data_IF_734498594621
#
_entry.id   IF_734498594621
#
_cell.length_a   1.000
_cell.length_b   1.000
_cell.length_c   1.000
_cell.angle_alpha   90.00
_cell.angle_beta   90.00
_cell.angle_gamma   90.00
#
_symmetry.space_group_name_H-M   'P 1'
#
loop_
_entity.id
_entity.type
_entity.pdbx_description
1 polymer ?
#
# COMPACT_ATOMS: atom_id res chain seq x y z
N UNK A 1 -12.28 -4.20 -7.88
CA UNK A 1 -12.11 -3.95 -6.86
C UNK A 1 -10.48 -3.95 -6.47
N UNK A 2 -9.64 -4.31 -7.05
CA UNK A 2 -8.50 -4.31 -6.43
C UNK A 2 -7.45 -3.91 -7.76
N UNK A 3 -6.24 -2.97 -7.28
CA UNK A 3 -5.96 -2.29 -8.38
C UNK A 3 -4.50 -2.49 -8.62
N UNK A 4 -3.56 -2.16 -9.52
CA UNK A 4 -2.41 -1.76 -9.55
C UNK A 4 -1.81 -0.94 -10.78
N UNK A 5 -1.31 0.17 -9.87
CA UNK A 5 -0.32 1.18 -10.81
C UNK A 5 0.96 0.97 -11.16
N UNK A 6 1.13 0.44 -12.18
CA UNK A 6 2.90 0.45 -12.53
C UNK A 6 3.37 1.06 -13.54
N UNK A 7 4.68 1.79 -13.75
CA UNK A 7 5.70 2.76 -14.47
C UNK A 7 6.45 1.45 -15.01
N UNK A 8 5.91 1.98 -16.92
CA UNK A 8 7.22 1.41 -17.27
C UNK A 8 7.48 2.62 -18.75
N UNK A 9 8.46 2.02 -19.77
CA UNK A 9 9.07 2.68 -20.57
C UNK A 9 8.15 3.91 -21.06
N UNK A 10 7.26 3.26 -21.50
CA UNK A 10 5.69 3.98 -22.11
C UNK A 10 5.37 4.94 -20.93
N UNK A 11 4.73 5.09 -20.00
CA UNK A 11 4.17 5.47 -18.86
C UNK A 11 3.56 4.97 -17.55
N UNK A 12 2.42 4.73 -17.44
CA UNK A 12 1.67 4.04 -16.20
C UNK A 12 0.78 3.24 -17.20
N UNK A 13 0.75 1.97 -16.26
CA UNK A 13 -0.36 0.67 -17.15
C UNK A 13 -1.17 1.20 -15.19
N UNK A 14 -3.05 1.10 -15.44
CA UNK A 14 -3.57 0.78 -14.52
C UNK A 14 -4.37 -0.57 -14.80
N UNK A 15 -4.23 -1.48 -14.17
CA UNK A 15 -5.15 -2.65 -14.53
C UNK A 15 -5.52 -2.80 -12.80
N UNK A 16 -6.98 -3.17 -13.09
CA UNK A 16 -8.30 -3.39 -12.51
C UNK A 16 -9.18 -4.48 -13.14
N UNK A 17 -9.45 -5.30 -12.04
CA UNK A 17 -11.03 -6.24 -12.35
C UNK A 17 -12.36 -5.33 -12.80
N UNK A 18 -12.69 -5.85 -13.81
CA UNK A 18 -13.94 -5.29 -14.36
C UNK A 18 -15.27 -6.66 -13.94
N UNK A 19 -16.28 -6.49 -14.35
CA UNK A 19 -17.26 -7.30 -14.28
C UNK A 19 -18.69 -6.54 -15.60
N UNK A 20 -19.01 -7.82 -15.93
CA UNK A 20 -20.27 -8.01 -16.60
C UNK A 20 -21.34 -7.28 -15.93
N UNK A 21 -21.86 -6.07 -16.07
CA UNK A 21 -23.08 -5.44 -15.39
C UNK A 21 -24.39 -6.92 -15.05
N UNK A 22 -24.71 -7.31 -16.25
CA UNK A 22 -25.70 -8.34 -16.04
C UNK A 22 -25.07 -9.48 -15.41
N UNK A 23 -24.10 -9.91 -15.32
CA UNK A 23 -23.28 -11.16 -14.95
C UNK A 23 -22.33 -11.05 -14.37
N UNK A 24 -22.47 -10.63 -13.02
CA UNK A 24 -21.46 -10.48 -11.88
C UNK A 24 -20.39 -11.96 -11.67
N UNK A 25 -20.93 -12.79 -12.32
CA UNK A 25 -20.26 -14.20 -12.44
C UNK A 25 -18.53 -13.62 -13.23
N UNK A 26 -19.32 -13.00 -14.38
CA UNK A 26 -18.25 -12.64 -15.25
C UNK A 26 -17.13 -11.48 -14.99
N UNK A 27 -16.18 -11.97 -14.88
CA UNK A 27 -14.91 -10.98 -14.55
C UNK A 27 -13.48 -10.76 -15.26
N UNK A 28 -13.53 -9.77 -15.78
CA UNK A 28 -11.97 -10.12 -16.59
C UNK A 28 -10.61 -8.91 -15.90
N UNK A 29 -9.70 -9.01 -16.29
CA UNK A 29 -9.05 -8.04 -16.03
C UNK A 29 -8.37 -6.90 -16.98
N UNK A 30 -8.90 -6.03 -16.94
CA UNK A 30 -8.51 -4.31 -17.68
C UNK A 30 -7.17 -3.95 -17.72
N UNK A 31 -7.10 -3.08 -18.51
CA UNK A 31 -5.93 -2.22 -18.19
C UNK A 31 -6.40 -1.05 -19.03
N UNK A 32 -6.13 -0.03 -18.36
CA UNK A 32 -5.73 1.39 -18.89
C UNK A 32 -4.44 2.35 -18.89
N UNK A 33 -4.58 3.21 -19.88
CA UNK A 33 -2.91 3.75 -19.94
C UNK A 33 -2.64 5.41 -19.45
N UNK A 34 -1.85 6.13 -19.51
CA UNK A 34 -1.64 7.18 -18.94
C UNK A 34 -0.44 7.47 -19.28
N UNK A 35 0.08 9.14 -19.66
CA UNK A 35 1.37 9.28 -19.70
C UNK A 35 1.70 9.98 -18.69
N UNK A 36 0.49 10.65 -17.49
CA UNK A 36 0.97 11.49 -16.87
C UNK A 36 0.27 11.32 -15.24
N UNK A 37 -0.46 9.74 -15.51
CA UNK A 37 -0.94 9.42 -14.11
C UNK A 37 -2.59 9.94 -14.04
N UNK A 38 -2.98 11.45 -14.72
CA UNK A 38 -4.13 11.69 -14.79
C UNK A 38 -4.83 11.53 -15.64
N UNK A 39 -5.06 11.78 -16.82
CA UNK A 39 -5.82 11.42 -18.00
C UNK A 39 -5.25 9.88 -18.48
N UNK A 40 -6.91 8.99 -18.60
CA UNK A 40 -6.52 7.41 -18.32
C UNK A 40 -7.17 7.17 -19.87
N UNK A 41 -6.61 6.15 -20.70
CA UNK A 41 -6.90 5.54 -22.23
C UNK A 41 -7.34 4.23 -21.92
N UNK A 42 -8.69 3.49 -22.47
CA UNK A 42 -8.89 2.46 -22.36
C UNK A 42 -8.32 2.44 -23.65
N UNK A 43 -7.21 1.18 -23.99
CA UNK A 43 -6.86 1.10 -25.35
C UNK A 43 -7.66 0.09 -25.73
N UNK A 44 -8.21 -0.54 -27.41
CA UNK A 44 -9.06 -1.08 -28.15
C UNK A 44 -8.36 -2.13 -28.60
N UNK A 45 -7.69 -3.52 -27.73
CA UNK A 45 -6.93 -4.57 -28.02
C UNK A 45 -7.34 -5.50 -28.65
N UNK A 46 -8.79 -5.39 -28.42
CA UNK A 46 -9.15 -6.73 -28.95
C UNK A 46 -8.61 -7.79 -28.87
N UNK A 47 -8.41 -8.62 -28.21
CA UNK A 47 -7.39 -9.26 -27.77
C UNK A 47 -8.65 -11.00 -27.04
N UNK A 48 -9.46 -10.34 -26.52
CA UNK A 48 -10.65 -11.59 -26.05
C UNK A 48 -11.96 -10.58 -26.95
N UNK A 49 -13.04 -11.70 -27.01
CA UNK A 49 -14.33 -11.21 -27.36
C UNK A 49 -15.23 -10.61 -26.70
N UNK A 50 -15.27 -9.34 -26.16
CA UNK A 50 -15.96 -8.94 -25.92
C UNK A 50 -16.66 -7.62 -26.77
N UNK A 51 -18.18 -7.50 -27.04
CA UNK A 51 -18.71 -7.36 -28.27
C UNK A 51 -19.23 -5.68 -27.43
N UNK A 52 -19.91 -6.39 -26.32
CA UNK A 52 -20.22 -4.92 -25.41
C UNK A 52 -19.70 -3.84 -25.51
N UNK A 53 -18.25 -4.01 -25.03
CA UNK A 53 -17.43 -2.81 -24.70
C UNK A 53 -16.98 -1.62 -26.09
N UNK A 54 -17.38 -2.27 -27.12
CA UNK A 54 -17.66 -1.31 -28.44
C UNK A 54 -16.54 -0.12 -28.59
N UNK A 55 -15.18 -0.50 -29.11
CA UNK A 55 -14.32 0.13 -29.28
C UNK A 55 -13.19 0.67 -27.99
N UNK A 56 -13.40 -0.29 -26.52
CA UNK A 56 -12.98 0.18 -25.69
C UNK A 56 -12.60 -1.03 -24.97
N UNK A 57 -12.27 -1.83 -25.75
CA UNK A 57 -12.03 -3.43 -25.14
C UNK A 57 -10.63 -3.62 -24.84
N UNK A 58 -10.51 -3.05 -24.04
CA UNK A 58 -9.08 -2.96 -23.38
C UNK A 58 -8.64 -4.55 -22.18
N UNK A 59 -9.52 -5.79 -22.29
CA UNK A 59 -9.73 -6.97 -21.49
C UNK A 59 -7.96 -7.47 -21.67
N UNK A 60 -7.50 -8.24 -20.98
CA UNK A 60 -5.98 -8.39 -20.87
C UNK A 60 -6.08 -10.10 -20.58
N UNK A 61 -6.62 -10.54 -19.40
CA UNK A 61 -7.19 -12.03 -19.05
C UNK A 61 -8.77 -11.71 -18.71
N UNK A 62 -9.34 -13.46 -19.39
CA UNK A 62 -10.54 -13.76 -19.32
C UNK A 62 -10.88 -14.78 -19.10
N UNK A 63 -11.33 -15.69 -17.89
CA UNK A 63 -11.66 -15.21 -16.71
C UNK A 63 -10.50 -14.85 -15.86
N UNK A 64 -11.00 -13.53 -15.08
CA UNK A 64 -10.20 -13.08 -14.49
C UNK A 64 -10.61 -12.41 -12.99
N UNK A 65 -10.07 -12.90 -11.89
CA UNK A 65 -11.07 -12.70 -10.04
C UNK A 65 -9.66 -12.19 -9.03
N UNK A 66 -9.36 -10.86 -8.36
CA UNK A 66 -8.51 -10.28 -7.64
C UNK A 66 -7.33 -10.17 -8.18
N UNK A 67 -6.95 -10.29 -9.38
CA UNK A 67 -5.63 -10.52 -10.08
C UNK A 67 -5.06 -9.32 -9.72
N UNK A 68 -3.60 -9.22 -9.63
CA UNK A 68 -2.80 -8.27 -8.81
C UNK A 68 -1.54 -8.03 -10.05
N UNK A 69 -1.12 -7.12 -10.64
CA UNK A 69 -0.01 -7.38 -11.82
C UNK A 69 0.87 -6.37 -11.47
N UNK A 70 2.28 -6.42 -11.11
CA UNK A 70 3.37 -5.68 -11.31
C UNK A 70 4.20 -6.34 -12.51
N UNK A 71 5.22 -5.17 -12.73
CA UNK A 71 6.83 -4.95 -13.58
C UNK A 71 7.86 -5.72 -12.80
N UNK A 72 8.18 -6.33 -13.34
CA UNK A 72 9.62 -7.54 -12.81
C UNK A 72 11.05 -6.19 -12.75
N UNK A 73 11.24 -5.65 -11.68
CA UNK A 73 12.27 -4.77 -11.85
C UNK A 73 13.76 -5.89 -12.11
N UNK A 74 14.05 -7.22 -11.83
CA UNK A 74 14.64 -7.76 -11.93
C UNK A 74 15.52 -8.30 -13.08
N UNK A 75 16.95 -7.94 -13.29
CA UNK A 75 17.74 -7.45 -14.48
C UNK A 75 18.03 -8.57 -15.34
N UNK A 76 17.58 -10.11 -14.72
CA UNK A 76 18.13 -11.12 -15.10
C UNK A 76 16.29 -11.83 -15.65
N UNK A 77 15.39 -11.15 -15.28
CA UNK A 77 14.05 -11.28 -15.97
C UNK A 77 13.73 -11.35 -17.51
N UNK A 78 13.37 -12.64 -18.12
CA UNK A 78 13.72 -12.88 -19.15
C UNK A 78 12.29 -11.73 -19.64
N UNK A 79 12.51 -10.84 -21.13
CA UNK A 79 12.07 -10.06 -21.74
C UNK A 79 10.53 -10.68 -21.89
N UNK A 80 10.14 -11.75 -22.23
CA UNK A 80 8.64 -11.75 -22.32
C UNK A 80 8.29 -12.59 -20.91
N UNK A 81 8.63 -12.18 -20.11
CA UNK A 81 8.03 -12.32 -18.92
C UNK A 81 8.52 -11.04 -17.51
N UNK A 82 8.90 -10.11 -18.34
CA UNK A 82 8.57 -8.55 -17.58
C UNK A 82 7.23 -8.19 -16.84
N UNK A 83 5.83 -8.61 -17.26
CA UNK A 83 4.93 -8.35 -16.73
C UNK A 83 4.31 -9.48 -16.02
N UNK A 84 4.25 -9.43 -15.04
CA UNK A 84 3.50 -10.75 -13.96
C UNK A 84 2.18 -10.40 -13.24
N UNK A 85 1.55 -11.51 -13.09
CA UNK A 85 0.27 -11.41 -12.18
C UNK A 85 0.54 -12.52 -11.88
N UNK A 86 0.10 -11.83 -10.23
CA UNK A 86 -0.78 -13.10 -9.50
C UNK A 86 -2.42 -12.98 -9.28
N UNK A 87 -2.46 -14.27 -9.16
CA UNK A 87 -3.87 -14.62 -9.71
C UNK A 87 -4.37 -15.77 -8.43
N UNK A 88 -5.51 -16.04 -7.83
CA UNK A 88 -6.22 -16.70 -7.51
C UNK A 88 -6.70 -17.76 -8.47
N UNK A 89 -6.75 -19.05 -8.43
CA UNK A 89 -6.97 -20.06 -9.40
C UNK A 89 -7.25 -21.09 -8.97
N UNK A 90 -9.00 -21.37 -9.53
CA UNK A 90 -9.67 -22.50 -9.11
C UNK A 90 -9.47 -23.94 -10.31
N UNK A 91 -8.09 -24.48 -9.83
CA UNK A 91 -7.78 -25.84 -10.03
C UNK A 91 -8.31 -27.10 -10.04
N UNK A 92 -9.34 -27.14 -11.39
CA UNK A 92 -10.16 -28.59 -11.84
C UNK A 92 -9.24 -29.74 -11.34
N UNK A 93 -8.02 -29.63 -11.84
CA UNK A 93 -7.17 -31.08 -11.51
C UNK A 93 -7.14 -31.44 -10.03
N UNK A 94 -7.25 -30.43 -8.92
CA UNK A 94 -7.28 -30.57 -7.90
C UNK A 94 -8.88 -30.57 -7.19
N UNK A 95 -9.71 -30.61 -7.54
CA UNK A 95 -11.08 -30.37 -7.17
C UNK A 95 -11.23 -29.30 -6.97
N UNK A 96 -11.12 -28.66 -7.74
CA UNK A 96 -11.55 -26.94 -7.79
C UNK A 96 -10.73 -26.45 -6.00
N UNK A 97 -9.65 -26.84 -6.00
CA UNK A 97 -9.12 -26.18 -4.80
C UNK A 97 -8.68 -24.75 -5.31
N UNK A 98 -8.92 -23.61 -4.28
CA UNK A 98 -8.44 -22.46 -4.65
C UNK A 98 -6.83 -22.48 -4.67
N UNK A 99 -5.93 -21.89 -5.26
CA UNK A 99 -5.04 -22.20 -5.52
C UNK A 99 -4.22 -20.30 -5.83
N UNK A 100 -2.77 -19.91 -5.64
CA UNK A 100 -2.53 -18.92 -6.08
C UNK A 100 -1.37 -19.26 -7.46
N UNK A 101 -1.74 -18.80 -8.53
CA UNK A 101 -1.05 -19.01 -9.71
C UNK A 101 -0.19 -17.82 -10.49
N UNK A 102 1.01 -17.63 -11.41
CA UNK A 102 1.36 -17.27 -12.17
C UNK A 102 0.97 -16.52 -13.15
N UNK A 103 0.55 -15.39 -13.76
CA UNK A 103 0.57 -15.44 -15.21
C UNK A 103 1.65 -14.30 -15.48
N UNK A 104 2.24 -14.51 -16.59
CA UNK A 104 3.38 -13.82 -17.58
C UNK A 104 3.32 -12.89 -18.93
N UNK A 105 3.77 -12.29 -18.92
CA UNK A 105 3.79 -11.17 -20.31
C UNK A 105 5.07 -10.69 -20.42
N UNK A 106 5.63 -10.37 -21.64
CA UNK A 106 6.31 -9.39 -22.03
C UNK A 106 5.76 -8.27 -22.64
N UNK A 107 4.73 -8.04 -22.88
CA UNK A 107 4.00 -6.57 -23.42
C UNK A 107 3.01 -5.63 -22.46
N UNK A 108 2.91 -6.69 -21.39
CA UNK A 108 1.74 -6.27 -20.32
C UNK A 108 -0.16 -6.29 -20.88
N UNK A 109 -0.06 -6.53 -21.91
CA UNK A 109 -1.32 -6.92 -22.67
C UNK A 109 -1.50 -8.77 -23.02
N UNK A 110 -0.36 -9.70 -23.55
CA UNK A 110 -1.30 -11.22 -23.57
C UNK A 110 -0.31 -12.01 -22.62
N UNK A 111 -0.74 -11.89 -21.60
CA UNK A 111 -0.20 -13.05 -20.35
C UNK A 111 -0.89 -14.29 -20.55
N UNK A 112 0.04 -15.71 -20.42
CA UNK A 112 0.02 -16.36 -20.25
C UNK A 112 0.38 -17.45 -18.84
N UNK A 113 -0.65 -18.25 -18.12
CA UNK A 113 -0.84 -19.28 -17.37
C UNK A 113 0.66 -19.87 -17.55
N UNK A 114 1.13 -19.56 -15.70
CA UNK A 114 2.77 -20.30 -16.02
C UNK A 114 2.67 -21.35 -15.24
N UNK A 115 2.90 -21.11 -13.43
CA UNK A 115 2.68 -22.12 -12.83
C UNK A 115 2.41 -21.60 -11.53
N UNK A 116 1.83 -22.48 -10.69
CA UNK A 116 1.63 -22.27 -8.91
C UNK A 116 2.60 -21.71 -8.22
N UNK A 117 2.05 -20.89 -7.39
CA UNK A 117 2.78 -20.05 -6.58
C UNK A 117 2.88 -20.47 -5.13
N UNK A 118 1.28 -20.82 -4.96
CA UNK A 118 1.02 -21.72 -3.19
C UNK A 118 -0.35 -22.20 -3.74
N UNK A 119 -0.30 -22.94 -2.69
CA UNK A 119 -1.93 -23.83 -2.52
C UNK A 119 -2.11 -23.37 -0.80
N UNK A 120 -1.67 -23.39 -0.17
CA UNK A 120 -2.00 -23.18 1.38
C UNK A 120 -2.47 -21.58 1.85
N UNK A 121 -3.91 -21.48 1.18
CA UNK A 121 -3.84 -19.54 2.16
C UNK A 121 -5.40 -19.26 1.69
N UNK A 122 -5.78 -18.27 1.67
CA UNK A 122 -7.19 -17.62 0.94
C UNK A 122 -7.05 -16.26 0.29
N UNK A 123 -7.19 -17.09 -1.34
CA UNK A 123 -6.27 -15.76 -2.32
C UNK A 123 -7.18 -15.17 -3.30
N UNK A 124 -8.34 -15.14 -2.18
CA UNK A 124 -9.71 -14.25 -3.36
C UNK A 124 -9.59 -12.73 -2.01
N UNK A 125 -8.56 -12.80 -2.46
CA UNK A 125 -8.28 -11.39 -1.99
C UNK A 125 -7.32 -10.34 -2.48
N UNK A 126 -6.64 -9.14 -2.22
CA UNK A 126 -5.32 -8.98 -2.83
C UNK A 126 -4.09 -9.08 -2.46
N UNK A 127 -3.50 -10.05 -3.54
CA UNK A 127 -1.93 -10.36 -3.35
C UNK A 127 -0.98 -9.80 -4.73
N UNK A 128 -0.29 -9.44 -3.12
CA UNK A 128 1.39 -8.99 -4.00
C UNK A 128 2.20 -9.21 -3.81
N UNK A 129 3.27 -8.74 -5.36
CA UNK A 129 4.19 -9.08 -5.38
C UNK A 129 4.85 -8.32 -5.85
N UNK A 130 6.59 -8.35 -5.69
CA UNK A 130 7.25 -7.39 -6.13
C UNK A 130 9.06 -7.97 -6.18
N UNK A 131 9.85 -7.56 -6.53
CA UNK A 131 11.33 -7.90 -6.48
C UNK A 131 12.46 -7.06 -5.96
N UNK A 132 12.89 -7.33 -5.20
CA UNK A 132 13.62 -6.41 -4.31
C UNK A 132 14.75 -7.17 -3.61
N UNK A 133 16.32 -6.44 -3.84
CA UNK A 133 17.46 -7.07 -2.95
C UNK A 133 17.67 -8.84 -3.45
N UNK A 134 17.61 -8.60 -4.76
CA UNK A 134 17.90 -10.04 -5.17
C UNK A 134 16.77 -11.38 -4.85
N UNK A 135 15.54 -10.74 -4.49
CA UNK A 135 14.72 -11.72 -4.42
C UNK A 135 13.17 -11.26 -4.56
N UNK A 136 12.58 -12.49 -4.57
CA UNK A 136 10.96 -12.00 -4.92
C UNK A 136 10.19 -12.11 -3.80
N UNK A 137 9.39 -11.13 -3.41
CA UNK A 137 8.08 -11.71 -2.16
C UNK A 137 6.56 -12.02 -2.50
N UNK A 138 5.95 -12.01 -1.86
CA UNK A 138 4.45 -12.64 -2.50
C UNK A 138 4.20 -12.36 -1.01
N UNK A 139 2.90 -11.54 -1.17
CA UNK A 139 2.13 -11.23 -0.39
C UNK A 139 0.74 -11.95 -0.16
N UNK A 140 0.15 -12.33 0.60
CA UNK A 140 -1.23 -13.26 0.12
C UNK A 140 -2.19 -12.83 1.56
N UNK A 141 -3.35 -13.28 1.59
CA UNK A 141 -4.28 -13.28 2.94
C UNK A 141 -4.40 -14.79 2.83
N UNK A 142 -4.54 -14.72 4.41
CA UNK A 142 -4.64 -16.40 5.26
C UNK A 142 -5.86 -16.07 6.47
N UNK A 143 -5.98 -16.81 7.10
CA UNK A 143 -5.92 -16.92 8.26
C UNK A 143 -5.89 -17.22 9.13
N UNK A 144 -6.29 -17.07 10.51
CA UNK A 144 -5.60 -17.64 12.07
C UNK A 144 -7.03 -17.39 13.06
N UNK A 145 -7.00 -18.97 13.82
CA UNK A 145 -7.95 -18.82 15.51
C UNK A 145 -7.61 -17.15 16.26
N UNK A 146 -8.50 -17.30 17.18
CA UNK A 146 -8.60 -16.42 18.36
C UNK A 146 -7.39 -17.17 19.38
N UNK A 147 -6.61 -18.29 19.07
CA UNK A 147 -5.79 -18.65 19.63
C UNK A 147 -4.17 -18.67 18.97
N UNK A 148 -4.15 -17.75 17.73
CA UNK A 148 -3.23 -17.86 16.93
C UNK A 148 -2.79 -19.05 16.04
N UNK A 149 -3.54 -20.02 16.27
CA UNK A 149 -3.26 -20.97 15.43
C UNK A 149 -4.22 -21.21 13.83
N UNK A 150 -2.78 -21.57 12.85
CA UNK A 150 -3.36 -21.09 11.31
C UNK A 150 -4.60 -21.57 11.20
N UNK A 151 -5.60 -21.30 10.30
CA UNK A 151 -6.78 -22.49 10.22
C UNK A 151 -7.51 -22.36 8.58
N UNK A 152 -7.54 -22.80 7.89
CA UNK A 152 -8.39 -23.13 6.72
C UNK A 152 -9.77 -22.58 6.30
N UNK A 153 -10.57 -22.92 7.67
CA UNK A 153 -11.75 -22.73 7.41
C UNK A 153 -12.03 -21.36 7.74
N UNK A 154 -12.92 -20.27 6.85
CA UNK A 154 -13.50 -19.23 7.15
C UNK A 154 -14.68 -19.32 7.80
N UNK A 155 -14.27 -18.01 8.96
CA UNK A 155 -15.54 -17.97 9.90
C UNK A 155 -15.38 -16.45 10.31
N UNK A 156 -16.21 -15.88 10.72
CA UNK A 156 -16.35 -14.50 11.29
C UNK A 156 -15.44 -14.25 12.48
N UNK A 157 -15.35 -15.38 12.95
CA UNK A 157 -14.33 -15.81 14.14
C UNK A 157 -12.88 -15.52 14.01
N UNK A 158 -12.53 -16.08 12.69
CA UNK A 158 -11.01 -16.06 12.20
C UNK A 158 -10.66 -14.92 12.12
N UNK A 159 -9.54 -14.45 12.43
CA UNK A 159 -9.10 -13.42 12.00
C UNK A 159 -8.10 -13.16 10.47
N UNK A 160 -8.57 -12.47 9.78
CA UNK A 160 -8.16 -12.21 8.24
C UNK A 160 -6.43 -12.01 8.71
N UNK A 161 -5.10 -12.53 8.65
CA UNK A 161 -4.04 -11.75 8.39
C UNK A 161 -3.22 -11.97 7.23
N UNK A 162 -1.89 -11.35 6.91
CA UNK A 162 -1.19 -11.47 5.99
C UNK A 162 0.05 -12.32 6.33
N UNK A 163 0.54 -12.85 4.92
CA UNK A 163 1.66 -13.72 4.99
C UNK A 163 2.47 -13.51 3.78
N UNK A 164 3.59 -13.75 3.76
CA UNK A 164 4.60 -13.97 2.96
C UNK A 164 5.20 -14.68 2.55
N UNK A 165 5.74 -15.03 1.05
CA UNK A 165 6.93 -16.53 0.74
C UNK A 165 8.09 -15.89 0.06
N UNK A 166 8.96 -15.99 -0.25
CA UNK A 166 9.99 -15.71 -0.87
C UNK A 166 10.39 -16.60 -1.97
N UNK A 167 11.10 -16.07 -3.17
CA UNK A 167 11.62 -17.15 -3.98
C UNK A 167 12.66 -16.35 -4.58
N UNK A 168 13.89 -16.56 -5.37
CA UNK A 168 15.16 -16.48 -5.88
C UNK A 168 14.89 -16.51 -7.23
N UNK A 169 13.90 -17.60 -8.07
CA UNK A 169 13.75 -17.07 -9.61
C UNK A 169 12.73 -17.07 -9.61
N UNK A 170 11.35 -16.51 -9.04
CA UNK A 170 10.09 -16.51 -8.99
C UNK A 170 9.37 -17.74 -9.26
N UNK A 171 9.85 -18.85 -8.99
CA UNK A 171 9.39 -20.37 -9.62
C UNK A 171 9.06 -21.16 -7.91
N UNK A 172 10.37 -20.88 -7.33
CA UNK A 172 10.43 -22.29 -6.11
C UNK A 172 10.03 -21.01 -5.41
N UNK A 173 9.28 -21.19 -4.35
CA UNK A 173 8.97 -20.59 -2.93
C UNK A 173 8.85 -21.13 -1.51
N UNK A 174 9.65 -20.06 -0.71
CA UNK A 174 9.96 -20.42 0.52
C UNK A 174 8.34 -20.90 1.62
N UNK A 175 8.69 -21.72 2.76
CA UNK A 175 7.59 -21.99 3.21
C UNK A 175 6.94 -20.44 3.56
N UNK A 176 5.52 -20.20 4.07
CA UNK A 176 4.94 -19.10 4.29
C UNK A 176 5.23 -18.56 5.74
N UNK A 177 5.27 -17.03 5.86
CA UNK A 177 5.17 -16.70 7.12
C UNK A 177 4.32 -15.25 7.36
N UNK A 178 3.93 -15.51 8.70
CA UNK A 178 2.81 -14.50 9.08
C UNK A 178 3.69 -13.41 9.26
N UNK A 179 2.63 -12.11 9.20
CA UNK A 179 3.50 -10.70 9.87
C UNK A 179 3.05 -10.49 11.06
N UNK A 180 4.35 -10.21 11.70
CA UNK A 180 4.51 -9.68 12.66
C UNK A 180 4.11 -7.93 13.12
N UNK A 181 3.45 -7.39 14.16
CA UNK A 181 3.27 -6.10 14.37
C UNK A 181 3.66 -5.68 15.33
N UNK A 182 4.45 -4.70 15.00
CA UNK A 182 4.68 -3.74 16.55
C UNK A 182 3.86 -3.29 17.54
N UNK A 183 2.93 -3.32 16.92
CA UNK A 183 2.10 -2.43 17.99
C UNK A 183 0.85 -3.86 18.94
N UNK A 184 1.58 -4.73 19.07
CA UNK A 184 0.94 -5.80 19.75
C UNK A 184 -0.22 -6.24 19.45
N UNK A 185 -1.03 -5.42 18.39
CA UNK A 185 -2.52 -5.51 18.35
C UNK A 185 -2.93 -6.69 17.00
N UNK A 186 -3.55 -7.40 17.68
CA UNK A 186 -4.35 -8.57 16.18
C UNK A 186 -6.06 -7.93 15.49
N UNK A 187 -5.62 -7.47 14.76
CA UNK A 187 -7.01 -7.67 13.95
C UNK A 187 -7.42 -7.74 12.85
N UNK A 188 -8.62 -8.31 12.02
CA UNK A 188 -8.39 -8.40 10.70
C UNK A 188 -7.78 -7.20 9.70
N UNK A 189 -6.81 -7.15 8.54
CA UNK A 189 -6.63 -6.79 7.67
C UNK A 189 -7.02 -7.82 6.84
N UNK A 190 -8.20 -7.14 5.53
CA UNK A 190 -8.48 -7.67 4.33
C UNK A 190 -7.55 -7.63 3.41
N UNK A 191 -6.70 -6.27 3.02
CA UNK A 191 -5.86 -6.54 2.07
C UNK A 191 -4.61 -5.99 2.25
N UNK A 192 -3.61 -5.89 1.52
CA UNK A 192 -2.13 -5.64 1.91
C UNK A 192 -1.46 -4.77 1.40
N UNK A 193 -1.47 -4.77 -0.10
CA UNK A 193 -1.41 -3.02 -0.45
C UNK A 193 0.45 -2.90 -0.54
N UNK A 194 1.20 -4.17 -0.63
CA UNK A 194 2.36 -3.74 0.66
C UNK A 194 3.86 -3.62 -1.12
N UNK A 195 4.64 -2.50 -1.25
CA UNK A 195 5.67 -2.46 -2.34
C UNK A 195 7.03 -1.59 -1.49
N UNK A 196 8.29 -2.07 -1.83
CA UNK A 196 9.17 -1.09 -1.97
C UNK A 196 8.95 0.39 -2.25
N UNK A 197 9.46 1.10 -1.15
CA UNK A 197 9.33 2.75 -1.25
C UNK A 197 10.64 2.89 -2.08
N UNK A 198 10.03 3.84 -3.53
CA UNK A 198 11.55 4.26 -4.61
C UNK A 198 11.95 4.92 -3.91
N UNK A 199 11.76 5.94 -2.83
CA UNK A 199 12.72 7.41 -2.41
C UNK A 199 13.42 6.34 -1.11
N UNK A 200 13.50 5.38 -0.95
CA UNK A 200 14.18 4.70 0.57
C UNK A 200 13.76 3.07 -0.03
N UNK A 201 14.48 2.97 -1.00
CA UNK A 201 13.97 1.18 -1.37
C UNK A 201 14.72 0.70 -0.25
N UNK A 202 15.35 0.46 0.68
CA UNK A 202 15.58 -0.42 1.67
C UNK A 202 14.33 -0.57 2.78
N UNK A 203 13.27 0.45 2.51
CA UNK A 203 12.16 0.17 3.41
C UNK A 203 10.86 -0.27 2.38
N UNK A 204 10.21 -1.38 2.49
CA UNK A 204 8.59 -1.72 2.73
C UNK A 204 7.62 -0.94 2.81
N UNK A 205 6.85 0.03 2.44
CA UNK A 205 5.35 0.43 2.89
C UNK A 205 4.09 -0.50 2.58
N UNK A 206 3.05 -0.39 3.09
CA UNK A 206 2.14 -1.17 2.60
C UNK A 206 0.44 -0.30 3.63
N UNK A 207 -0.53 -0.49 2.73
CA UNK A 207 -1.60 0.27 3.04
C UNK A 207 -2.91 -0.96 2.89
N UNK A 208 -2.81 -1.65 3.97
CA UNK A 208 -3.52 -2.87 3.89
C UNK A 208 -5.27 -1.88 4.70
N UNK A 209 -6.10 -2.53 4.22
CA UNK A 209 -7.64 -2.47 5.01
C UNK A 209 -7.84 -3.18 5.71
N UNK A 210 -8.42 -2.39 6.71
CA UNK A 210 -8.96 -3.00 7.54
C UNK A 210 -10.17 -3.34 7.65
N UNK A 211 -11.02 -4.43 8.51
CA UNK A 211 -12.04 -4.91 8.25
C UNK A 211 -12.28 -5.26 9.58
N UNK A 212 -13.82 -4.32 9.84
CA UNK A 212 -14.15 -4.23 11.06
C UNK A 212 -16.11 -4.84 10.90
N UNK A 213 -16.19 -6.09 11.53
CA UNK A 213 -17.37 -6.85 11.18
C UNK A 213 -18.27 -6.13 12.29
N UNK A 214 -19.56 -5.97 12.31
CA UNK A 214 -20.79 -4.98 13.33
C UNK A 214 -21.88 -6.47 12.76
N UNK A 215 -22.42 -6.67 14.07
CA UNK A 215 -23.05 -7.62 14.32
C UNK A 215 -24.52 -6.63 14.17
N UNK A 216 -24.95 -5.66 15.01
CA UNK A 216 -26.32 -5.06 15.47
C UNK A 216 -26.77 -3.78 14.89
N UNK A 217 -27.54 -3.99 14.55
CA UNK A 217 -28.21 -2.74 13.98
C UNK A 217 -28.57 -1.92 15.17
N UNK A 218 -27.70 -0.73 15.29
CA UNK A 218 -27.71 0.52 16.35
C UNK A 218 -29.24 1.55 16.03
N UNK A 219 -29.44 2.59 17.08
CA UNK A 219 -29.78 3.82 16.15
C UNK A 219 -29.27 5.04 15.89
N UNK A 220 -27.54 4.28 15.56
CA UNK A 220 -26.72 5.71 15.07
C UNK A 220 -26.78 4.86 13.60
N UNK A 221 -26.83 3.75 12.88
CA UNK A 221 -27.37 3.27 11.72
C UNK A 221 -28.45 4.30 11.12
N UNK A 222 -29.44 4.34 12.03
CA UNK A 222 -30.93 4.89 11.61
C UNK A 222 -30.48 6.27 10.95
N UNK A 223 -29.21 6.95 11.65
CA UNK A 223 -28.70 8.24 11.33
C UNK A 223 -27.90 8.26 9.82
N UNK A 224 -27.51 7.11 9.11
CA UNK A 224 -27.00 7.27 7.91
C UNK A 224 -28.01 8.16 7.19
N UNK A 225 -27.43 8.65 6.17
CA UNK A 225 -28.31 9.87 5.34
C UNK A 225 -28.78 8.85 4.43
N UNK A 226 -27.90 7.95 3.64
CA UNK A 226 -29.16 7.51 2.58
C UNK A 226 -30.06 6.15 2.94
N UNK A 227 -32.01 6.69 2.94
CA UNK A 227 -32.76 6.01 3.30
C UNK A 227 -32.42 4.42 2.37
N UNK A 228 -32.05 4.10 1.19
CA UNK A 228 -32.42 2.70 0.48
C UNK A 228 -31.01 2.33 0.99
N UNK A 229 -29.76 3.02 1.04
CA UNK A 229 -28.46 2.15 1.81
C UNK A 229 -29.15 1.20 2.98
N UNK A 230 -29.93 1.99 3.74
CA UNK A 230 -30.36 1.68 5.26
C UNK A 230 -31.25 0.17 5.24
N UNK A 231 -32.26 0.65 4.26
CA UNK A 231 -32.61 -1.06 3.21
C UNK A 231 -32.25 -2.23 2.88
N UNK A 232 -31.09 -1.73 2.50
CA UNK A 232 -30.05 -2.63 2.14
C UNK A 232 -29.63 -3.37 3.19
N UNK A 233 -28.94 -2.26 3.75
CA UNK A 233 -28.01 -3.01 5.16
C UNK A 233 -28.89 -3.43 6.17
N UNK A 234 -30.03 -3.46 6.68
CA UNK A 234 -31.00 -3.90 7.36
C UNK A 234 -31.29 -5.03 7.45
N UNK A 235 -31.47 -5.73 5.50
CA UNK A 235 -31.20 -7.62 5.38
C UNK A 235 -30.22 -8.21 5.31
N UNK A 236 -28.91 -7.10 5.70
CA UNK A 236 -27.74 -7.74 5.39
C UNK A 236 -26.94 -8.03 6.74
N UNK A 237 -27.75 -7.43 7.76
CA UNK A 237 -27.57 -7.66 9.31
C UNK A 237 -26.73 -8.84 9.43
N UNK A 238 -25.99 -9.37 10.45
CA UNK A 238 -25.61 -10.60 10.70
C UNK A 238 -24.76 -11.29 9.45
N UNK A 239 -24.62 -11.48 8.33
CA UNK A 239 -24.24 -11.72 6.86
C UNK A 239 -23.54 -11.12 7.07
N UNK A 240 -22.41 -12.07 5.89
CA UNK A 240 -20.64 -11.38 5.69
C UNK A 240 -20.16 -10.01 5.83
N UNK A 241 -21.30 -9.21 4.80
CA UNK A 241 -20.43 -8.34 4.41
C UNK A 241 -21.44 -6.78 5.35
N UNK A 242 -22.91 -7.27 5.48
CA UNK A 242 -23.59 -6.75 6.69
C UNK A 242 -23.48 -5.14 6.61
N UNK A 243 -22.82 -4.96 8.42
CA UNK A 243 -22.37 -3.82 8.85
C UNK A 243 -21.05 -3.64 8.89
N UNK A 244 -20.22 -4.38 7.82
CA UNK A 244 -18.96 -4.41 8.28
C UNK A 244 -18.63 -2.98 8.02
N UNK A 245 -17.32 -2.55 8.42
CA UNK A 245 -17.02 -1.39 7.71
C UNK A 245 -15.34 -1.48 7.23
N UNK A 246 -14.89 -0.75 6.58
CA UNK A 246 -13.43 -0.86 6.19
C UNK A 246 -13.06 0.86 5.80
N UNK A 247 -11.72 0.77 6.41
CA UNK A 247 -10.65 1.75 6.05
C UNK A 247 -9.29 1.42 6.04
N UNK A 248 -8.30 2.33 5.59
CA UNK A 248 -6.67 2.00 5.90
C UNK A 248 -5.90 2.61 6.45
N UNK A 249 -4.94 1.52 6.94
CA UNK A 249 -3.97 2.10 7.65
C UNK A 249 -3.02 1.71 7.02
N UNK A 250 -1.78 2.98 7.39
CA UNK A 250 -0.33 2.84 7.02
C UNK A 250 0.61 1.87 7.94
N UNK A 251 1.58 1.12 7.27
CA UNK A 251 2.51 -0.01 7.69
C UNK A 251 4.09 0.41 7.05
N UNK A 252 4.70 0.05 7.71
CA UNK A 252 6.50 -0.21 6.79
C UNK A 252 7.29 -0.99 8.13
N UNK A 253 8.29 -1.47 6.86
CA UNK A 253 9.26 -2.65 7.32
C UNK A 253 10.29 -2.47 6.54
N UNK A 254 11.57 -3.52 7.31
CA UNK A 254 12.61 -3.36 6.63
C UNK A 254 12.86 -4.69 6.17
N UNK A 255 12.82 -5.94 6.93
CA UNK A 255 12.68 -7.37 6.44
C UNK A 255 11.68 -7.99 5.88
N UNK A 256 10.24 -7.30 5.84
CA UNK A 256 9.33 -7.56 4.90
C UNK A 256 8.44 -8.86 5.99
N UNK A 257 8.20 -8.86 7.36
CA UNK A 257 8.02 -9.43 7.84
C UNK A 257 7.29 -9.22 9.70
N UNK A 258 8.59 -8.11 10.04
CA UNK A 258 8.37 -7.10 11.27
C UNK A 258 7.76 -6.06 10.60
N UNK A 259 6.81 -5.46 10.79
CA UNK A 259 6.17 -4.55 10.50
C UNK A 259 5.92 -3.17 11.60
N UNK A 260 6.21 -1.86 11.67
CA UNK A 260 5.59 -0.90 11.84
C UNK A 260 4.56 -0.36 11.38
N UNK A 261 3.31 -0.86 12.28
CA UNK A 261 1.99 -0.21 11.63
C UNK A 261 1.30 0.75 12.29
N UNK A 262 1.03 1.54 11.87
CA UNK A 262 0.08 3.04 12.91
C UNK A 262 -1.32 2.78 12.53
N UNK A 263 -1.72 2.92 14.35
CA UNK A 263 -3.47 2.44 14.38
C UNK A 263 -4.02 3.43 14.27
N UNK A 264 -4.11 4.93 13.86
CA UNK A 264 -4.77 5.84 13.51
C UNK A 264 -5.25 5.50 11.52
N UNK A 265 -6.08 5.48 11.51
CA UNK A 265 -6.41 5.32 10.31
C UNK A 265 -6.02 6.36 9.17
N UNK A 266 -5.25 6.09 8.41
CA UNK A 266 -4.64 6.88 7.16
C UNK A 266 -5.48 7.06 6.05
N UNK A 267 -6.29 6.65 5.67
CA UNK A 267 -7.42 6.85 5.13
C UNK A 267 -8.78 6.22 5.64
N UNK A 268 -9.79 7.13 5.69
CA UNK A 268 -11.14 7.22 6.19
C UNK A 268 -12.21 7.43 4.95
N UNK A 269 -13.53 7.14 5.10
CA UNK A 269 -14.58 6.99 4.31
C UNK A 269 -14.36 9.16 4.45
N UNK A 270 -14.33 9.84 5.07
CA UNK A 270 -14.35 11.08 5.19
C UNK A 270 -16.10 11.50 5.79
N UNK A 271 -16.89 12.71 5.22
CA UNK A 271 -18.02 13.20 5.55
C UNK A 271 -18.86 11.86 5.25
N UNK A 272 -20.07 11.80 6.01
CA UNK A 272 -21.48 11.00 5.73
C UNK A 272 -22.03 11.15 4.43
N UNK A 273 -22.23 10.31 3.54
CA UNK A 273 -23.08 10.86 2.00
C UNK A 273 -23.57 9.15 2.02
N UNK A 274 -24.25 9.35 0.78
CA UNK A 274 -25.28 8.56 0.55
C UNK A 274 -24.60 7.26 -0.04
N UNK A 275 -23.19 7.01 0.01
CA UNK A 275 -22.75 5.66 -0.52
C UNK A 275 -21.26 5.66 0.26
N UNK A 276 -21.26 6.29 1.03
CA UNK A 276 -20.16 5.62 2.17
C UNK A 276 -20.61 5.07 3.44
N UNK A 277 -19.73 4.86 4.22
CA UNK A 277 -19.09 3.67 5.84
C UNK A 277 -19.92 2.45 5.77
N UNK A 278 -19.49 2.13 4.43
CA UNK A 278 -19.96 0.75 3.99
C UNK A 278 -18.92 -0.48 4.12
N UNK A 279 -19.50 -1.71 3.93
CA UNK A 279 -18.09 -2.76 3.21
C UNK A 279 -17.18 -2.16 2.01
N UNK A 280 -16.42 -1.79 1.84
CA UNK A 280 -15.42 -2.44 0.90
C UNK A 280 -15.04 -0.57 0.26
N UNK A 281 -15.18 0.34 1.07
CA UNK A 281 -14.68 1.71 1.06
C UNK A 281 -13.07 1.98 1.24
N UNK A 282 -12.28 2.64 1.29
CA UNK A 282 -10.54 2.88 1.21
C UNK A 282 -9.86 1.73 0.91
N UNK A 283 -9.90 1.30 -0.28
CA UNK A 283 -9.03 0.18 -1.00
C UNK A 283 -8.11 0.81 -1.92
N UNK A 284 -6.64 1.15 -1.54
CA UNK A 284 -6.04 1.80 -1.95
C UNK A 284 -5.58 0.75 -3.32
N UNK A 285 -5.06 1.27 -4.18
CA UNK A 285 -4.57 1.00 -6.09
C UNK A 285 -3.06 0.13 -5.10
N UNK A 286 -2.77 -0.35 -5.13
CA UNK A 286 -1.24 -0.54 -5.22
C UNK A 286 -0.20 -0.11 -6.44
N UNK A 287 0.54 0.90 -5.94
CA UNK A 287 1.24 1.88 -6.06
C UNK A 287 1.57 3.33 -6.41
N UNK A 288 2.44 4.32 -6.28
CA UNK A 288 2.50 5.34 -6.46
C UNK A 288 2.71 5.84 -7.74
N UNK A 289 2.23 7.40 -7.82
CA UNK A 289 2.43 7.99 -9.39
C UNK A 289 3.41 9.11 -8.40
N UNK A 290 4.16 9.56 -8.55
CA UNK A 290 5.29 10.94 -8.70
C UNK A 290 4.65 12.23 -9.52
N UNK A 291 4.03 13.20 -8.76
CA UNK A 291 3.28 13.92 -9.79
C UNK A 291 4.17 15.19 -10.24
N UNK A 292 5.68 14.74 -10.19
CA UNK A 292 7.02 15.50 -10.97
C UNK A 292 6.98 17.02 -9.79
N UNK A 293 6.37 16.89 -8.56
CA UNK A 293 6.48 17.92 -7.40
C UNK A 293 6.48 17.38 -5.82
N UNK A 294 6.27 17.87 -5.38
CA UNK A 294 6.53 17.67 -3.63
C UNK A 294 5.48 16.10 -3.39
N UNK A 295 4.42 16.16 -4.26
CA UNK A 295 3.66 14.79 -3.92
C UNK A 295 3.62 13.53 -4.92
N UNK A 296 3.16 12.82 -4.24
CA UNK A 296 2.58 11.75 -4.68
C UNK A 296 0.72 11.28 -5.11
N UNK A 297 0.64 11.31 -6.52
CA UNK A 297 -0.78 10.31 -6.44
C UNK A 297 -0.61 9.24 -5.90
N UNK A 298 -2.06 8.87 -5.36
CA UNK A 298 -2.29 7.57 -4.54
C UNK A 298 -3.92 7.89 -5.36
N UNK A 299 -4.18 6.37 -5.42
CA UNK A 299 -5.67 6.36 -5.68
C UNK A 299 -6.24 5.00 -4.86
N UNK A 300 -7.59 5.46 -4.55
CA UNK A 300 -8.45 3.84 -4.13
C UNK A 300 -9.62 4.31 -4.50
N UNK A 301 -10.29 2.84 -4.19
CA UNK A 301 -11.71 2.79 -4.29
C UNK A 301 -12.48 3.35 -3.14
N UNK A 302 -13.51 3.93 -3.41
CA UNK A 302 -14.26 4.56 -2.44
C UNK A 302 -16.08 4.03 -3.04
N UNK A 303 -16.58 4.14 -2.20
CA UNK A 303 -18.57 4.03 -2.94
C UNK A 303 -18.65 2.60 -3.42
N UNK A 304 -17.86 1.67 -3.36
CA UNK A 304 -18.23 0.41 -3.97
C UNK A 304 -19.45 -0.20 -4.28
N UNK A 305 -20.21 0.28 -3.23
CA UNK A 305 -21.91 0.04 -3.07
C UNK A 305 -22.75 1.10 -3.69
N UNK A 306 -22.06 2.10 -4.61
CA UNK A 306 -22.78 3.28 -4.92
C UNK A 306 -23.88 1.96 -6.44
N UNK A 307 -25.17 2.02 -6.08
CA UNK A 307 -25.90 1.74 -6.97
C UNK A 307 -25.48 2.88 -8.75
N UNK A 308 -24.95 3.77 -8.51
CA UNK A 308 -24.69 4.52 -9.78
C UNK A 308 -23.75 3.58 -10.12
N UNK A 309 -23.90 3.68 -11.79
CA UNK A 309 -23.04 3.63 -13.15
C UNK A 309 -21.77 3.53 -12.86
N UNK A 310 -21.50 4.56 -12.55
CA UNK A 310 -20.16 5.26 -12.07
C UNK A 310 -19.30 4.46 -10.63
N UNK A 311 -18.38 3.63 -10.56
CA UNK A 311 -17.96 3.20 -9.54
C UNK A 311 -16.64 3.83 -9.28
N UNK A 312 -16.00 5.35 -9.07
CA UNK A 312 -15.27 6.30 -9.28
C UNK A 312 -13.97 5.84 -8.72
N UNK A 313 -12.99 5.74 -8.72
CA UNK A 313 -11.41 6.00 -8.59
C UNK A 313 -10.89 6.82 -8.17
N UNK A 314 -11.13 7.43 -7.20
CA UNK A 314 -10.57 8.44 -6.15
C UNK A 314 -8.97 8.64 -6.56
N UNK A 315 -8.96 9.84 -6.77
CA UNK A 315 -7.32 10.56 -6.97
C UNK A 315 -6.51 11.23 -5.50
N UNK A 316 -6.56 11.10 -4.62
CA UNK A 316 -5.52 11.89 -3.48
C UNK A 316 -4.05 12.16 -4.02
N UNK A 317 -3.61 13.11 -3.59
CA UNK A 317 -2.33 13.72 -3.16
C UNK A 317 -1.66 13.28 -2.05
N UNK A 318 -0.74 12.86 -2.08
CA UNK A 318 0.02 13.33 -0.66
C UNK A 318 1.59 13.43 -0.52
N UNK A 319 1.64 14.01 0.14
CA UNK A 319 3.41 14.69 0.71
C UNK A 319 4.66 13.60 0.02
N UNK A 320 5.36 13.60 -0.71
CA UNK A 320 6.28 12.80 -0.75
C UNK A 320 7.08 12.52 1.06
N UNK A 321 7.11 11.51 1.38
CA UNK A 321 7.46 10.47 2.59
C UNK A 321 6.77 11.13 4.14
N UNK A 322 5.84 11.32 3.48
CA UNK A 322 4.63 12.05 4.29
C UNK A 322 3.55 10.67 4.83
N UNK A 323 3.76 9.71 4.72
CA UNK A 323 2.96 8.44 5.49
C UNK A 323 2.93 8.72 6.71
N UNK A 324 4.03 9.10 7.35
CA UNK A 324 4.09 9.45 8.98
C UNK A 324 5.13 10.55 8.98
N UNK A 325 4.81 11.00 10.50
CA UNK A 325 6.08 12.11 10.89
C UNK A 325 6.39 12.18 12.23
N UNK A 326 7.02 11.97 12.71
CA UNK A 326 7.28 13.24 14.07
C UNK A 326 6.83 14.35 14.31
N UNK A 327 5.76 14.47 15.02
CA UNK A 327 5.30 15.95 15.76
C UNK A 327 5.46 16.13 16.89
N UNK A 328 5.68 17.73 17.27
CA UNK A 328 5.29 18.92 18.29
C UNK A 328 4.22 19.57 17.95
N UNK A 329 4.03 19.49 19.46
CA UNK A 329 2.58 20.38 19.30
C UNK A 329 3.70 21.85 19.68
N UNK A 330 2.95 23.37 20.46
CA UNK A 330 3.42 24.56 21.11
C UNK A 330 4.41 24.22 21.37
N UNK A 331 4.66 22.72 22.51
CA UNK A 331 5.77 23.47 23.12
C UNK A 331 6.85 22.39 22.63
N UNK A 332 8.20 22.78 23.14
CA UNK A 332 9.69 22.33 22.25
C UNK A 332 9.37 21.06 23.12
N UNK A 333 9.90 19.05 22.09
CA UNK A 333 9.82 18.31 22.17
C UNK A 333 11.24 17.85 21.83
N UNK A 334 11.61 16.65 22.16
CA UNK A 334 13.20 16.22 21.74
C UNK A 334 12.97 14.75 21.32
N UNK A 335 13.51 14.51 19.97
CA UNK A 335 13.67 13.00 19.56
C UNK A 335 15.20 12.95 19.18
N UNK A 336 15.99 11.65 19.76
CA UNK A 336 17.25 11.50 19.65
C UNK A 336 16.74 9.92 18.87
N UNK A 337 17.94 10.05 17.99
CA UNK A 337 17.78 8.84 16.67
C UNK A 337 18.54 7.83 17.66
N UNK A 338 18.29 6.48 17.29
CA UNK A 338 19.52 5.42 17.52
C UNK A 338 20.76 5.78 17.05
N UNK A 339 21.86 4.89 17.13
CA UNK A 339 23.20 5.21 16.84
C UNK A 339 23.01 5.05 15.23
N UNK A 340 23.59 6.23 14.32
CA UNK A 340 23.62 5.73 12.96
C UNK A 340 24.71 5.95 12.35
N UNK A 341 25.06 5.24 11.06
CA UNK A 341 26.25 5.77 10.32
C UNK A 341 25.72 6.21 8.93
N UNK A 342 26.22 7.14 8.42
CA UNK A 342 25.13 7.60 7.27
C UNK A 342 26.97 7.75 6.43
N UNK A 343 26.98 7.63 5.04
CA UNK A 343 27.86 8.08 3.99
C UNK A 343 27.25 9.83 3.63
N UNK A 344 27.95 10.13 2.66
CA UNK A 344 27.46 11.56 2.38
C UNK A 344 28.09 12.61 3.48
N UNK A 345 28.19 13.72 2.80
CA UNK A 345 28.20 15.29 3.32
C UNK A 345 27.06 16.21 4.09
N UNK A 346 25.99 15.87 3.12
CA UNK A 346 24.77 16.91 3.12
C UNK A 346 24.08 16.51 4.17
N UNK A 347 23.52 16.87 5.21
CA UNK A 347 21.85 16.31 5.90
C UNK A 347 20.57 17.04 5.03
N UNK A 348 20.04 16.03 4.71
CA UNK A 348 18.50 17.13 3.90
C UNK A 348 17.12 16.32 4.73
N UNK A 349 16.31 17.52 5.23
CA UNK A 349 14.98 17.05 5.40
C UNK A 349 14.19 17.24 5.03
N UNK A 350 13.20 16.72 5.36
CA UNK A 350 11.22 16.91 4.88
C UNK A 350 11.01 17.09 6.18
N UNK A 351 10.30 18.08 6.32
CA UNK A 351 9.81 18.75 7.09
C UNK A 351 8.64 20.19 7.39
N UNK A 352 7.75 20.58 8.08
CA UNK A 352 7.15 21.55 8.31
C UNK A 352 6.82 21.97 9.19
N UNK A 353 7.03 23.54 9.24
CA UNK A 353 6.66 24.19 10.60
C UNK A 353 5.63 25.24 10.78
N UNK A 354 4.93 25.76 12.01
CA UNK A 354 4.11 26.92 11.59
C UNK A 354 5.54 28.04 11.69
N UNK A 355 4.48 29.47 11.60
CA UNK A 355 5.36 30.47 11.84
C UNK A 355 6.25 30.61 13.41
N UNK A 356 5.56 30.21 14.53
CA UNK A 356 5.81 29.99 15.74
C UNK A 356 7.11 28.85 16.02
N UNK A 357 7.16 27.76 14.83
CA UNK A 357 7.86 26.78 14.56
C UNK A 357 9.17 26.62 14.47
N UNK A 358 9.96 25.81 14.67
CA UNK A 358 11.40 25.56 14.52
C UNK A 358 12.04 23.91 14.44
N UNK A 359 12.51 23.75 13.50
CA UNK A 359 13.45 22.82 14.26
C UNK A 359 15.13 22.87 14.48
N UNK A 360 15.53 22.29 15.57
CA UNK A 360 16.97 22.61 15.52
C UNK A 360 17.77 20.97 15.97
N UNK A 361 19.04 20.88 15.38
CA UNK A 361 19.46 19.44 15.39
C UNK A 361 21.10 19.73 15.86
N UNK A 362 21.24 19.01 16.73
CA UNK A 362 22.61 18.50 17.91
C UNK A 362 22.80 17.27 17.04
N UNK A 363 24.35 17.39 16.98
CA UNK A 363 24.94 15.73 16.94
C UNK A 363 25.23 15.35 18.35
N UNK A 364 25.62 13.96 18.41
CA UNK A 364 25.80 13.35 19.40
C UNK A 364 26.61 11.90 19.23
N UNK A 365 27.33 11.64 19.83
CA UNK A 365 28.43 10.73 20.27
C UNK A 365 27.78 9.55 19.83
N UNK A 366 28.16 8.50 20.07
CA UNK A 366 27.33 7.03 19.62
C UNK A 366 26.44 6.63 21.47
N UNK A 367 26.96 7.65 22.42
CA UNK A 367 26.78 7.36 23.98
C UNK A 367 25.96 8.29 24.29
N UNK A 368 25.57 9.18 23.58
CA UNK A 368 24.72 10.01 23.39
C UNK A 368 25.15 11.63 24.44
N UNK A 369 26.73 11.91 24.33
CA UNK A 369 27.04 12.60 24.51
C UNK A 369 27.41 14.25 23.85
N UNK A 370 27.12 15.23 24.13
CA UNK A 370 27.01 16.31 23.32
C UNK A 370 28.40 16.13 22.27
N UNK A 371 28.37 16.55 21.20
CA UNK A 371 29.70 17.10 20.53
C UNK A 371 29.83 18.75 20.11
N UNK A 372 30.38 19.02 20.88
CA UNK A 372 30.76 21.01 21.34
C UNK A 372 30.55 21.36 19.84
N UNK A 373 29.74 22.62 19.65
CA UNK A 373 29.54 23.37 18.41
C UNK A 373 28.78 23.15 17.12
N UNK A 374 28.34 21.57 17.73
CA UNK A 374 27.64 20.87 16.51
C UNK A 374 26.10 21.15 16.69
N UNK A 375 25.27 22.20 16.98
CA UNK A 375 24.20 22.77 16.67
C UNK A 375 23.47 23.25 15.54
N UNK A 376 22.40 22.64 14.27
CA UNK A 376 22.25 23.72 13.59
C UNK A 376 21.70 24.91 13.70
N UNK A 377 21.63 25.75 12.43
CA UNK A 377 20.62 26.79 12.50
C UNK A 377 19.74 26.57 12.87
N UNK A 378 18.76 27.43 13.36
CA UNK A 378 17.22 27.47 13.28
C UNK A 378 17.02 26.95 11.57
N UNK A 379 15.83 25.75 12.09
CA UNK A 379 14.97 25.51 10.78
C UNK A 379 13.36 25.71 10.87
N UNK A 380 13.55 26.62 9.88
CA UNK A 380 11.82 26.52 9.89
C UNK A 380 11.09 26.83 8.73
N UNK A 381 9.53 26.71 7.91
CA UNK A 381 9.08 26.76 6.64
C UNK A 381 8.65 25.16 6.70
N UNK A 382 8.30 24.72 5.30
CA UNK A 382 7.61 23.97 4.79
C UNK A 382 8.20 23.12 3.39
N UNK A 383 9.20 22.08 3.59
CA UNK A 383 9.80 21.44 2.40
C UNK A 383 10.34 20.18 2.24
N UNK A 384 10.02 19.50 1.50
CA UNK A 384 10.67 17.60 1.36
C UNK A 384 12.00 17.86 1.15
N UNK A 385 12.58 18.57 1.02
CA UNK A 385 14.55 18.91 0.65
C UNK A 385 14.98 19.52 1.27
N UNK A 386 15.17 20.05 1.74
CA UNK A 386 16.04 21.17 2.66
C UNK A 386 17.69 21.01 3.24
N UNK A 387 18.48 21.21 2.54
CA UNK A 387 19.61 21.14 3.39
C UNK A 387 20.51 21.95 4.61
N UNK A 388 20.62 21.17 5.37
CA UNK A 388 20.95 21.71 6.84
C UNK A 388 22.58 21.55 7.16
N UNK A 389 23.02 23.04 7.80
CA UNK A 389 24.20 23.69 7.87
C UNK A 389 24.05 23.58 9.34
N UNK A 390 25.44 23.32 10.12
CA UNK A 390 25.85 24.15 11.34
C UNK A 390 25.58 25.31 11.27
N UNK A 391 25.78 26.03 12.88
CA UNK A 391 26.02 27.19 12.96
C UNK A 391 27.08 27.76 12.88
N UNK A 392 28.10 27.00 12.71
CA UNK A 392 29.34 27.47 12.42
C UNK A 392 29.50 27.83 10.41
N UNK A 393 28.38 27.07 10.15
CA UNK A 393 28.25 27.11 8.53
C UNK A 393 29.01 25.59 7.76
N UNK A 394 29.47 24.55 8.87
CA UNK A 394 29.85 23.93 8.30
C UNK A 394 28.85 22.62 7.77
N UNK A 395 29.38 21.52 7.03
CA UNK A 395 28.41 20.16 6.82
C UNK A 395 28.35 19.01 7.79
N UNK A 396 27.80 18.10 7.79
CA UNK A 396 27.91 16.75 7.81
C UNK A 396 29.12 15.85 7.98
N UNK A 397 30.25 15.88 6.82
CA UNK A 397 30.98 15.39 6.09
C UNK A 397 32.21 14.86 7.40
N UNK A 398 32.30 15.54 8.45
CA UNK A 398 33.04 15.05 9.99
C UNK A 398 32.97 14.21 10.18
N UNK A 399 31.69 13.66 10.33
CA UNK A 399 30.76 12.32 10.89
C UNK A 399 30.63 11.35 10.42
N UNK A 400 30.97 11.10 8.80
CA UNK A 400 30.52 10.09 7.86
C UNK A 400 31.25 9.22 8.06
N UNK A 401 30.81 7.77 8.09
CA UNK A 401 30.82 6.53 8.75
C UNK A 401 31.51 6.48 10.25
N UNK A 402 31.04 7.64 10.97
CA UNK A 402 31.01 7.34 12.31
C UNK A 402 29.85 6.81 12.87
N UNK A 403 29.37 6.35 14.00
CA UNK A 403 28.16 6.50 14.85
C UNK A 403 28.03 7.19 15.45
N UNK A 404 27.22 8.45 15.14
CA UNK A 404 26.43 9.28 15.65
C UNK A 404 25.12 9.02 15.88
N UNK A 405 24.24 9.95 16.95
CA UNK A 405 22.95 10.15 17.24
C UNK A 405 22.77 11.78 16.46
N UNK A 406 21.55 11.87 16.31
CA UNK A 406 20.97 13.49 16.03
C UNK A 406 19.97 13.55 16.71
N UNK A 407 19.89 14.37 18.08
CA UNK A 407 19.13 15.00 18.66
C UNK A 407 18.08 16.20 17.58
N UNK A 408 16.89 16.34 17.48
CA UNK A 408 16.27 16.81 16.95
C UNK A 408 15.37 17.58 18.68
N UNK A 409 15.07 18.93 18.53
CA UNK A 409 14.17 19.73 19.32
C UNK A 409 13.80 20.68 18.31
N UNK A 410 12.45 20.19 18.59
CA UNK A 410 10.87 20.34 17.54
C UNK A 410 9.93 21.06 18.51
N UNK A 411 9.42 22.29 17.85
CA UNK A 411 8.29 23.20 18.44
C UNK A 411 7.57 23.68 17.52
N UNK A 412 5.82 23.45 17.53
CA UNK A 412 4.49 23.27 16.60
C UNK A 412 5.39 22.77 15.11
N UNK A 413 6.00 21.75 15.18
CA UNK A 413 6.78 21.35 13.90
C UNK A 413 6.15 19.71 13.36
N UNK A 414 6.60 19.30 12.08
CA UNK A 414 6.75 17.73 11.99
C UNK A 414 7.46 17.37 10.93
N UNK A 415 8.21 16.32 11.34
CA UNK A 415 9.47 15.69 10.57
C UNK A 415 9.37 14.43 9.77
N UNK A 416 8.95 14.67 8.67
CA UNK A 416 8.67 13.47 8.03
C UNK A 416 10.13 12.27 7.67
N UNK A 417 10.75 12.82 7.29
CA UNK A 417 12.08 12.46 6.49
C UNK A 417 13.55 12.96 6.71
N UNK A 418 14.74 11.99 6.65
CA UNK A 418 15.97 12.59 6.32
C UNK A 418 16.58 11.87 5.63
N UNK A 419 17.28 12.42 4.95
CA UNK A 419 18.45 11.61 4.25
C UNK A 419 20.08 12.36 3.94
N UNK A 420 20.86 11.61 4.08
CA UNK A 420 22.31 12.05 3.47
C UNK A 420 22.89 12.09 1.89
N UNK A 421 23.66 12.62 1.80
CA UNK A 421 23.98 12.99 0.42
C UNK A 421 25.79 13.47 0.29
#
# INVERSE_FOLDING_TARGET
>A
MFFSIIKDDKGYKLYYINWDENDVSKRYLAVAESKDGITWIKPDLKIFDHPELKGHNNVVIDPGESMFVFYDENPDCPKEEKYKVVSPYYNSAHGNALELWAYVSGDGYRFRLSHCIETDGHFDSQNTAHYKDGKYACYFRSFHDKNGNDTKVWSNDNLRDIRVIYSDDFRTWTKQKRLEFSDGKDYPLYTNCIFPYERAPQILIGFPARYFHRTEWTANDEQLPSADLKKILIKEVGKREGLSLTDCVFMCSRDGVKWNRYNEAFMTSGYENEYNWIYGDNYPAWGLIDSGKETYYMYAMDKRRSYDEDKPLYRYEIRKDGFACYMADGDEKTLVTKPLIYEGKVLHLNFSTSAYGYIYIDVLDENGNELSGKTSFEIFGDTIDRKILFSDGSDFSAYAGKPVRLRFRLRDAKLFSLKFE
#
